data_IF_292896034985
#
_entry.id   IF_292896034985
#
_cell.length_a   1.000
_cell.length_b   1.000
_cell.length_c   1.000
_cell.angle_alpha   90.00
_cell.angle_beta   90.00
_cell.angle_gamma   90.00
#
_symmetry.space_group_name_H-M   'P 1'
#
loop_
_entity.id
_entity.type
_entity.pdbx_description
1 polymer ?
#
# COMPACT_ATOMS: atom_id res chain seq x y z
N UNK A 1 2.35 31.18 -8.89
CA UNK A 1 2.11 30.00 -7.73
C UNK A 1 4.17 29.56 -7.44
N UNK A 2 4.16 29.88 -6.21
CA UNK A 2 5.75 29.96 -5.25
C UNK A 2 5.98 28.01 -5.92
N UNK A 3 7.19 28.23 -6.00
CA UNK A 3 8.10 26.95 -6.44
C UNK A 3 7.74 26.13 -5.60
N UNK A 4 7.67 26.49 -4.06
CA UNK A 4 7.76 25.27 -2.95
C UNK A 4 6.65 24.56 -2.97
N UNK A 5 5.27 25.29 -3.54
CA UNK A 5 3.63 24.36 -3.40
C UNK A 5 3.82 23.22 -4.26
N UNK A 6 4.08 23.74 -5.60
CA UNK A 6 4.76 23.08 -6.64
C UNK A 6 5.53 21.68 -6.20
N UNK A 7 6.62 22.06 -5.44
CA UNK A 7 6.61 20.67 -5.18
C UNK A 7 6.86 19.88 -3.41
N UNK A 8 5.67 20.48 -3.00
CA UNK A 8 4.97 20.08 -1.86
C UNK A 8 4.45 18.72 -2.52
N UNK A 9 3.24 19.19 -3.20
CA UNK A 9 2.38 18.99 -4.01
C UNK A 9 2.82 17.36 -4.59
N UNK A 10 3.75 17.26 -5.59
CA UNK A 10 4.88 16.56 -6.16
C UNK A 10 4.90 15.83 -5.36
N UNK A 11 5.24 15.78 -3.81
CA UNK A 11 6.53 14.99 -2.75
C UNK A 11 5.25 14.60 -2.21
N UNK A 12 4.19 15.00 -2.21
CA UNK A 12 2.53 14.39 -1.52
C UNK A 12 1.89 13.89 -2.58
N UNK A 13 1.58 13.93 -3.70
CA UNK A 13 1.33 12.79 -4.75
C UNK A 13 2.39 11.68 -4.91
N UNK A 14 3.79 11.56 -4.63
CA UNK A 14 4.90 10.50 -5.18
C UNK A 14 4.45 10.16 -3.45
N UNK A 15 4.45 10.09 -2.31
CA UNK A 15 4.11 9.61 -0.61
C UNK A 15 2.83 9.13 -1.37
N UNK A 16 2.05 9.61 -1.31
CA UNK A 16 0.21 8.73 -1.37
C UNK A 16 0.50 7.63 -2.71
N UNK A 17 1.36 7.75 -3.75
CA UNK A 17 1.23 6.60 -4.88
C UNK A 17 1.91 5.34 -4.24
N UNK A 18 3.48 6.30 -3.74
CA UNK A 18 4.29 5.03 -3.30
C UNK A 18 3.53 3.94 -2.08
N UNK A 19 3.11 4.79 -0.95
CA UNK A 19 2.85 4.38 0.23
C UNK A 19 1.01 3.07 -0.38
N UNK A 20 0.45 4.16 -1.16
CA UNK A 20 -0.65 3.02 -1.68
C UNK A 20 -0.28 1.75 -2.54
N UNK A 21 0.57 1.71 -3.15
CA UNK A 21 1.31 0.64 -3.90
C UNK A 21 2.01 -0.15 -2.85
N UNK A 22 2.85 0.28 -2.27
CA UNK A 22 3.09 -0.49 -0.94
C UNK A 22 1.75 -1.12 0.28
N UNK A 23 1.24 -0.47 0.17
CA UNK A 23 0.00 -0.75 1.14
C UNK A 23 -0.70 -2.08 0.56
N UNK A 24 -0.90 -1.91 -1.08
CA UNK A 24 -1.50 -2.94 -1.78
C UNK A 24 -1.10 -4.39 -1.47
N UNK A 25 0.23 -4.46 -1.27
CA UNK A 25 1.12 -5.27 -1.89
C UNK A 25 1.22 -5.96 0.00
N UNK A 26 1.26 -5.04 0.97
CA UNK A 26 1.12 -5.32 2.17
C UNK A 26 -0.11 -5.94 2.54
N UNK A 27 -1.05 -5.54 1.80
CA UNK A 27 -2.70 -6.31 2.55
C UNK A 27 -2.87 -7.44 1.66
N UNK A 28 -2.65 -8.06 0.65
CA UNK A 28 -2.53 -9.55 -0.01
C UNK A 28 -1.73 -9.61 0.78
N UNK A 29 -0.71 -9.83 1.48
CA UNK A 29 0.42 -10.53 1.43
C UNK A 29 0.06 -10.83 3.61
N UNK A 30 -0.76 -9.73 4.14
CA UNK A 30 -1.16 -10.01 5.35
C UNK A 30 -2.41 -10.88 5.52
N UNK A 31 -3.57 -10.42 4.25
CA UNK A 31 -4.76 -10.92 4.25
C UNK A 31 -4.45 -12.74 4.32
N UNK A 32 -3.40 -13.21 3.14
CA UNK A 32 -3.09 -14.71 2.67
C UNK A 32 -2.75 -15.17 4.37
N UNK A 33 -1.76 -14.34 4.91
CA UNK A 33 -0.99 -14.40 5.99
C UNK A 33 -2.19 -14.60 7.23
N UNK A 34 -3.01 -14.09 7.61
CA UNK A 34 -4.20 -13.90 8.41
C UNK A 34 -5.04 -15.51 7.75
N UNK A 35 -5.36 -15.52 6.92
CA UNK A 35 -6.13 -16.55 6.55
C UNK A 35 -5.27 -17.58 6.80
N UNK A 36 -4.51 -18.09 6.60
CA UNK A 36 -3.60 -19.09 6.92
C UNK A 36 -3.66 -19.88 8.24
N UNK A 37 -3.60 -18.10 9.18
CA UNK A 37 -3.25 -18.36 10.56
C UNK A 37 -4.74 -19.07 11.01
N UNK A 38 -5.98 -18.49 10.39
CA UNK A 38 -6.95 -18.96 10.93
C UNK A 38 -7.65 -20.17 10.74
N UNK A 39 -7.50 -20.65 8.98
CA UNK A 39 -8.25 -21.74 8.86
C UNK A 39 -7.04 -22.85 8.17
N UNK A 40 -5.37 -23.04 8.57
CA UNK A 40 -4.72 -23.58 8.48
C UNK A 40 -4.59 -23.83 6.76
N UNK A 41 -5.20 -23.21 6.07
CA UNK A 41 -5.09 -23.95 4.66
C UNK A 41 -4.63 -22.51 3.70
N UNK A 42 -4.31 -22.86 2.58
CA UNK A 42 -3.88 -21.62 1.40
C UNK A 42 -5.05 -21.37 1.10
N UNK A 43 -5.30 -19.87 0.84
CA UNK A 43 -6.58 -18.70 0.89
C UNK A 43 -6.24 -18.93 -0.99
N UNK A 44 -7.91 -19.17 -1.04
CA UNK A 44 -8.37 -19.45 -2.91
C UNK A 44 -7.52 -18.00 -3.63
N UNK A 45 -7.46 -18.61 -4.43
CA UNK A 45 -6.79 -17.91 -5.48
C UNK A 45 -8.11 -16.79 -6.18
#
# INVERSE_FOLDING_TARGET
>A
MNDSDLVKRLAWSGLLAGFGALASMATARLAALAFRRIFHEDPPE
#
